data_IF_969200542569
#
_entry.id   IF_969200542569
#
_cell.length_a   1.000
_cell.length_b   1.000
_cell.length_c   1.000
_cell.angle_alpha   90.00
_cell.angle_beta   90.00
_cell.angle_gamma   90.00
#
_symmetry.space_group_name_H-M   'P 1'
#
loop_
_entity.id
_entity.type
_entity.pdbx_description
1 polymer ?
#
# COMPACT_ATOMS: atom_id res chain seq x y z
N UNK A 1 33.03 -26.47 -37.56
CA UNK A 1 32.29 -28.06 -37.26
C UNK A 1 30.87 -27.50 -36.66
N UNK A 2 30.07 -26.83 -37.72
CA UNK A 2 28.73 -27.11 -38.65
C UNK A 2 28.08 -28.60 -38.23
N UNK A 3 26.91 -28.80 -37.24
CA UNK A 3 25.99 -29.01 -36.79
C UNK A 3 24.63 -29.14 -36.67
N UNK A 4 24.32 -28.37 -38.03
CA UNK A 4 22.64 -27.75 -38.24
C UNK A 4 22.23 -29.15 -38.47
N UNK A 5 21.12 -28.92 -37.51
CA UNK A 5 19.79 -30.03 -37.37
C UNK A 5 18.31 -28.94 -37.61
N UNK A 6 17.65 -28.90 -38.91
CA UNK A 6 16.62 -28.42 -38.91
C UNK A 6 15.48 -29.59 -38.56
N UNK A 7 14.41 -29.74 -37.84
CA UNK A 7 13.22 -30.27 -37.76
C UNK A 7 12.17 -29.22 -37.73
N UNK A 8 11.21 -29.13 -39.19
CA UNK A 8 10.33 -28.12 -39.74
C UNK A 8 9.03 -29.22 -39.44
N UNK A 9 7.94 -28.97 -38.14
CA UNK A 9 6.82 -29.77 -38.81
C UNK A 9 5.71 -29.03 -38.07
N UNK A 10 4.38 -28.86 -38.79
CA UNK A 10 2.68 -28.58 -39.16
C UNK A 10 1.85 -27.64 -37.94
N UNK A 11 1.98 -26.74 -39.16
CA UNK A 11 0.76 -25.57 -38.53
C UNK A 11 -0.34 -26.44 -38.00
N UNK A 12 -1.00 -26.52 -37.10
CA UNK A 12 -2.19 -26.40 -36.49
C UNK A 12 -2.87 -25.52 -36.35
N UNK A 13 -4.08 -24.73 -38.05
CA UNK A 13 -4.90 -23.80 -37.64
C UNK A 13 -6.39 -24.42 -36.52
N UNK A 14 -5.49 -24.20 -35.56
CA UNK A 14 -6.65 -24.52 -34.49
C UNK A 14 -8.27 -23.13 -35.08
N UNK A 15 -9.25 -23.64 -35.66
CA UNK A 15 -10.44 -22.27 -35.23
C UNK A 15 -10.67 -22.05 -33.90
N UNK A 16 -10.89 -20.81 -33.89
CA UNK A 16 -11.86 -20.37 -32.60
C UNK A 16 -13.56 -20.68 -33.29
N UNK A 17 -14.20 -21.27 -32.27
CA UNK A 17 -15.46 -21.45 -32.34
C UNK A 17 -15.87 -20.02 -31.31
N UNK A 18 -16.73 -19.31 -31.70
CA UNK A 18 -17.43 -18.12 -30.96
C UNK A 18 -18.27 -19.11 -30.17
N UNK A 19 -18.23 -18.70 -28.89
CA UNK A 19 -18.84 -19.67 -27.75
C UNK A 19 -20.41 -18.93 -27.80
N UNK A 20 -21.26 -19.37 -28.39
CA UNK A 20 -22.72 -17.49 -28.38
C UNK A 20 -22.93 -18.40 -26.81
N UNK A 21 -22.79 -17.29 -26.18
CA UNK A 21 -23.02 -16.61 -24.76
C UNK A 21 -24.74 -17.02 -24.66
N UNK A 22 -24.92 -17.87 -23.52
CA UNK A 22 -26.37 -18.32 -23.58
C UNK A 22 -27.05 -18.02 -22.56
N UNK A 23 -27.95 -16.46 -22.94
CA UNK A 23 -28.69 -15.57 -22.23
C UNK A 23 -29.37 -16.11 -21.24
N UNK A 24 -29.43 -15.88 -19.83
CA UNK A 24 -29.92 -16.89 -19.19
C UNK A 24 -31.82 -16.13 -18.89
N UNK A 25 -32.53 -16.36 -19.08
CA UNK A 25 -34.35 -15.53 -19.55
C UNK A 25 -34.16 -14.98 -17.38
N UNK A 26 -33.71 -15.32 -16.54
CA UNK A 26 -33.88 -14.86 -15.16
C UNK A 26 -32.72 -14.12 -14.59
N UNK A 27 -31.85 -13.42 -15.34
CA UNK A 27 -30.49 -12.28 -14.90
C UNK A 27 -31.21 -11.29 -14.82
N UNK A 28 -32.02 -11.13 -13.69
CA UNK A 28 -32.48 -9.71 -13.07
C UNK A 28 -31.06 -8.89 -13.23
N UNK A 29 -31.33 -7.46 -14.27
CA UNK A 29 -30.37 -6.49 -14.31
C UNK A 29 -29.16 -6.41 -12.82
N UNK A 30 -28.45 -6.89 -12.49
CA UNK A 30 -27.18 -6.05 -11.56
C UNK A 30 -28.01 -4.67 -11.45
N UNK A 31 -28.14 -3.69 -10.74
CA UNK A 31 -27.70 -2.56 -10.80
C UNK A 31 -26.38 -1.91 -10.55
N UNK A 32 -26.45 -1.56 -11.52
CA UNK A 32 -24.97 -1.26 -11.90
C UNK A 32 -24.54 -0.04 -10.80
N UNK A 33 -23.82 -0.59 -9.69
CA UNK A 33 -23.55 0.25 -8.90
C UNK A 33 -22.32 1.09 -9.09
N UNK A 34 -23.18 2.73 -8.69
CA UNK A 34 -21.93 3.30 -9.00
C UNK A 34 -20.71 2.94 -8.39
N UNK A 35 -19.56 3.04 -9.00
CA UNK A 35 -18.80 2.76 -8.69
C UNK A 35 -17.69 3.91 -7.87
N UNK A 36 -17.88 3.47 -6.62
CA UNK A 36 -17.75 4.20 -5.63
C UNK A 36 -16.32 4.96 -5.73
N UNK A 37 -16.55 6.65 -6.17
CA UNK A 37 -15.49 7.40 -6.24
C UNK A 37 -14.36 7.56 -5.09
N UNK A 38 -13.29 7.11 -5.84
CA UNK A 38 -11.82 6.55 -5.29
C UNK A 38 -11.71 7.62 -4.33
N UNK A 39 -11.56 7.23 -2.89
CA UNK A 39 -11.77 8.08 -1.86
C UNK A 39 -10.81 9.64 -2.36
N UNK A 40 -10.61 10.73 -1.88
CA UNK A 40 -9.87 11.36 -1.59
C UNK A 40 -9.34 11.06 -0.04
N UNK A 41 -7.79 10.68 -0.48
CA UNK A 41 -7.08 10.08 0.45
C UNK A 41 -6.84 11.38 1.70
N UNK A 42 -7.82 11.33 2.73
CA UNK A 42 -7.87 12.27 3.41
C UNK A 42 -6.71 11.53 4.82
N UNK A 43 -5.34 12.28 4.37
CA UNK A 43 -4.21 11.76 4.90
C UNK A 43 -4.08 12.25 6.59
N UNK A 44 -4.99 13.36 6.69
CA UNK A 44 -4.79 13.98 8.00
C UNK A 44 -4.08 15.13 8.06
N UNK A 45 -3.95 16.03 9.41
CA UNK A 45 -3.22 17.68 9.74
C UNK A 45 -1.93 16.87 9.45
N UNK A 46 -0.78 17.41 8.36
CA UNK A 46 0.60 16.98 8.89
C UNK A 46 1.22 17.53 9.96
N UNK A 47 2.38 16.42 10.47
CA UNK A 47 3.18 16.55 11.76
C UNK A 47 4.73 16.44 11.54
N UNK A 48 5.37 17.43 12.15
CA UNK A 48 6.49 17.16 11.59
C UNK A 48 7.43 16.14 12.04
N UNK A 49 8.17 14.96 11.24
CA UNK A 49 8.85 14.37 10.93
C UNK A 49 9.85 13.91 12.25
N UNK A 50 10.48 15.47 12.54
CA UNK A 50 11.44 15.58 14.12
C UNK A 50 10.53 15.55 15.11
N UNK A 51 9.31 15.79 15.29
CA UNK A 51 9.00 15.90 16.33
C UNK A 51 8.46 14.53 17.50
N UNK A 52 8.77 13.55 17.01
CA UNK A 52 7.99 12.41 17.44
C UNK A 52 8.51 12.23 19.41
N UNK A 53 7.78 11.27 20.10
CA UNK A 53 7.15 10.00 19.67
C UNK A 53 6.16 9.90 19.25
N UNK A 54 5.41 9.33 18.51
CA UNK A 54 4.04 9.33 18.02
C UNK A 54 3.40 7.41 18.57
N UNK A 55 1.89 7.49 18.45
CA UNK A 55 1.48 6.85 18.49
C UNK A 55 0.67 6.23 16.93
N UNK A 56 1.38 5.15 15.99
CA UNK A 56 0.72 4.92 14.79
C UNK A 56 -0.23 4.06 14.96
N UNK A 57 -1.89 4.35 14.22
CA UNK A 57 -2.76 3.93 13.98
C UNK A 57 -2.54 3.17 12.45
N UNK A 58 -2.07 3.39 11.32
CA UNK A 58 -2.08 3.23 10.38
C UNK A 58 -0.37 3.09 9.84
N UNK A 59 0.15 2.07 9.01
CA UNK A 59 1.47 2.71 8.18
C UNK A 59 0.72 2.26 6.60
N UNK A 60 0.85 3.52 5.85
CA UNK A 60 0.86 3.61 4.32
C UNK A 60 2.11 3.52 3.22
N UNK A 61 1.81 2.63 2.29
CA UNK A 61 3.13 3.04 1.31
C UNK A 61 2.31 3.91 0.15
N UNK A 62 2.80 5.22 -0.72
CA UNK A 62 2.44 5.75 -1.67
C UNK A 62 3.48 5.34 -2.77
N UNK A 63 2.73 5.01 -4.14
CA UNK A 63 4.02 5.44 -5.23
C UNK A 63 2.95 5.75 -6.30
N UNK A 64 3.32 6.61 -7.19
CA UNK A 64 2.54 7.33 -7.88
C UNK A 64 0.68 7.54 -7.94
N UNK A 65 1.09 8.66 -6.80
CA UNK A 65 -0.57 8.74 -6.22
C UNK A 65 -1.48 7.93 -5.88
N UNK A 66 -0.96 6.23 -5.61
CA UNK A 66 -1.75 5.41 -5.04
C UNK A 66 -1.41 4.89 -3.71
N UNK A 67 -2.06 4.67 -2.79
CA UNK A 67 -1.77 3.48 -1.65
C UNK A 67 -1.27 2.78 -2.58
N UNK A 68 0.17 1.87 -2.06
CA UNK A 68 0.32 0.21 -2.05
C UNK A 68 0.74 -0.40 -1.29
N UNK A 69 -0.51 -1.63 -1.27
CA UNK A 69 -0.23 -2.70 -0.03
C UNK A 69 1.11 -3.54 -0.94
N UNK A 70 1.84 -3.19 0.19
CA UNK A 70 3.45 -4.67 -0.28
C UNK A 70 3.34 -5.37 1.25
N UNK A 71 3.63 -6.86 1.19
CA UNK A 71 3.85 -7.60 2.97
C UNK A 71 5.24 -7.02 3.30
N UNK A 72 6.00 -7.60 2.13
CA UNK A 72 7.53 -7.30 2.19
C UNK A 72 7.76 -5.89 2.91
N UNK A 73 7.28 -4.67 2.51
CA UNK A 73 7.34 -3.66 3.21
C UNK A 73 7.08 -3.43 4.72
N UNK A 74 6.07 -4.26 4.50
CA UNK A 74 5.26 -3.93 6.13
C UNK A 74 5.79 -4.05 7.12
N UNK A 75 6.50 -5.53 6.28
CA UNK A 75 7.22 -6.46 7.48
C UNK A 75 8.86 -5.94 7.96
N UNK A 76 9.25 -4.91 6.86
CA UNK A 76 10.71 -4.42 7.12
C UNK A 76 9.85 -3.00 7.78
N UNK A 77 8.95 -2.41 8.21
CA UNK A 77 9.00 -1.29 8.64
C UNK A 77 8.26 -1.83 10.71
N UNK A 78 9.31 -1.17 11.43
CA UNK A 78 9.13 -0.93 13.19
C UNK A 78 7.63 0.12 13.53
N UNK A 79 7.08 0.96 12.25
CA UNK A 79 5.90 1.10 12.52
C UNK A 79 5.22 -0.21 13.31
N UNK A 80 4.59 0.35 14.23
CA UNK A 80 3.47 -0.92 14.49
C UNK A 80 2.12 -0.27 15.36
N UNK A 81 0.87 -0.79 14.94
CA UNK A 81 -0.21 0.13 15.61
C UNK A 81 -0.71 0.18 17.03
N UNK A 82 -0.76 1.36 17.22
CA UNK A 82 -0.75 1.10 19.10
C UNK A 82 0.61 0.93 19.63
N UNK A 83 1.71 1.42 19.25
CA UNK A 83 2.69 0.89 19.78
C UNK A 83 3.69 2.34 19.60
N UNK A 84 4.57 2.88 20.82
CA UNK A 84 5.44 3.96 20.58
C UNK A 84 6.12 4.28 19.00
N UNK A 85 6.84 5.39 18.59
CA UNK A 85 7.07 5.35 17.47
C UNK A 85 8.06 6.70 17.35
N UNK A 86 9.73 5.92 17.27
CA UNK A 86 10.35 7.38 17.63
C UNK A 86 10.85 8.19 16.18
N UNK A 87 11.16 9.35 15.89
CA UNK A 87 11.75 9.75 14.90
C UNK A 87 13.14 8.85 14.85
N UNK A 88 13.77 8.35 15.64
CA UNK A 88 14.96 7.18 15.16
C UNK A 88 14.73 6.04 14.66
N UNK A 89 13.16 5.57 14.96
CA UNK A 89 12.61 4.35 14.20
C UNK A 89 12.28 5.21 12.94
N UNK A 90 11.92 6.04 12.30
CA UNK A 90 11.58 6.00 11.11
C UNK A 90 12.50 6.88 10.46
N UNK A 91 13.62 6.97 11.18
CA UNK A 91 14.97 6.51 10.06
C UNK A 91 15.49 5.13 9.77
N UNK A 92 15.74 4.72 10.66
CA UNK A 92 15.36 3.24 10.73
C UNK A 92 14.93 2.75 9.56
N UNK A 93 13.28 2.60 9.81
CA UNK A 93 12.39 2.06 8.71
C UNK A 93 13.03 2.88 7.32
N UNK A 94 13.16 4.42 7.23
CA UNK A 94 13.37 4.85 6.02
C UNK A 94 14.99 3.99 5.16
N UNK A 95 16.19 3.81 6.42
CA UNK A 95 17.00 3.07 5.84
C UNK A 95 16.78 1.64 5.52
N UNK A 96 16.18 0.90 6.45
CA UNK A 96 16.00 -0.60 5.73
C UNK A 96 14.74 -0.65 5.02
N UNK A 97 13.75 0.37 4.30
CA UNK A 97 13.09 0.11 3.28
C UNK A 97 13.77 0.46 1.95
N UNK A 98 15.28 1.51 2.21
CA UNK A 98 15.74 1.87 1.08
C UNK A 98 16.91 0.63 0.48
N UNK A 99 17.04 -0.20 1.61
CA UNK A 99 18.14 -1.50 1.68
C UNK A 99 17.40 -2.21 0.65
N UNK A 100 15.99 -2.22 0.36
CA UNK A 100 15.67 -3.15 -0.39
C UNK A 100 16.16 -3.23 -1.92
N UNK A 101 16.30 -1.85 -2.78
CA UNK A 101 16.46 -2.19 -3.87
C UNK A 101 15.75 -1.56 -4.59
N UNK A 102 14.45 -1.26 -4.34
CA UNK A 102 13.19 -1.08 -4.66
C UNK A 102 12.65 0.35 -4.77
N UNK A 103 13.37 1.36 -4.37
CA UNK A 103 12.84 2.60 -4.08
C UNK A 103 14.26 3.59 -5.12
N UNK A 104 13.88 4.44 -5.88
CA UNK A 104 15.09 5.48 -5.97
C UNK A 104 15.08 6.53 -5.43
N UNK A 105 13.87 7.14 -4.24
CA UNK A 105 14.03 8.04 -3.29
C UNK A 105 12.93 7.42 -2.36
N UNK A 106 12.51 7.66 -1.32
CA UNK A 106 11.72 7.67 0.09
C UNK A 106 11.70 8.89 1.22
N UNK A 107 10.52 9.14 1.12
CA UNK A 107 10.01 10.62 2.08
C UNK A 107 9.31 10.42 2.64
N UNK A 108 9.34 10.34 4.14
CA UNK A 108 8.25 9.91 5.25
C UNK A 108 7.94 10.71 5.28
N UNK A 109 6.54 10.43 5.39
CA UNK A 109 5.39 11.87 6.16
C UNK A 109 4.62 11.73 7.32
N UNK A 110 3.91 12.13 8.54
CA UNK A 110 3.21 11.83 9.93
C UNK A 110 2.17 12.75 9.16
N UNK A 111 1.09 12.13 9.57
CA UNK A 111 -0.58 12.96 9.57
C UNK A 111 -0.79 12.06 10.66
N UNK A 112 -1.63 13.23 11.60
CA UNK A 112 -2.61 13.03 12.71
C UNK A 112 -3.77 12.65 11.93
N UNK A 113 -4.28 11.62 12.90
CA UNK A 113 -5.69 11.16 12.26
C UNK A 113 -6.94 11.34 13.62
N UNK A 114 -7.53 12.64 12.87
CA UNK A 114 -9.01 13.27 13.69
C UNK A 114 -9.67 12.37 13.84
N UNK A 115 -9.83 12.62 15.59
CA UNK A 115 -10.99 11.76 16.51
C UNK A 115 -10.23 10.21 16.47
N UNK A 116 -9.11 10.12 16.82
CA UNK A 116 -8.35 8.51 17.32
C UNK A 116 -7.38 8.99 17.64
N UNK A 117 -7.48 9.24 19.47
CA UNK A 117 -7.10 9.31 20.52
C UNK A 117 -5.62 8.80 20.75
N UNK A 118 -4.26 9.12 21.24
CA UNK A 118 -3.62 8.37 21.71
C UNK A 118 -3.96 7.38 22.84
N UNK A 119 -3.69 5.94 23.21
CA UNK A 119 -3.81 4.89 24.08
C UNK A 119 -3.33 5.91 25.24
N UNK A 120 -3.89 5.78 26.74
CA UNK A 120 -3.90 6.42 27.58
C UNK A 120 -2.65 5.87 28.70
N UNK A 121 -1.65 5.36 28.53
CA UNK A 121 -0.54 5.03 28.81
C UNK A 121 0.44 5.55 27.97
N UNK A 122 -0.08 6.60 27.08
CA UNK A 122 0.91 6.92 25.60
C UNK A 122 0.64 8.55 25.85
N UNK A 123 -0.25 9.20 26.17
CA UNK A 123 -0.85 10.41 26.44
C UNK A 123 0.43 11.30 27.08
N UNK A 124 1.02 10.91 28.02
CA UNK A 124 2.16 11.95 28.49
C UNK A 124 3.25 12.03 27.98
N UNK A 125 3.62 10.94 27.01
CA UNK A 125 4.93 10.85 26.14
C UNK A 125 4.94 11.10 24.14
N UNK A 126 3.86 11.60 24.06
CA UNK A 126 3.17 11.23 22.27
C UNK A 126 2.99 13.24 22.59
N UNK A 127 3.60 13.32 21.24
CA UNK A 127 3.29 14.49 21.18
C UNK A 127 2.39 14.74 20.08
N UNK A 128 1.34 13.85 19.65
CA UNK A 128 0.15 14.04 19.13
C UNK A 128 -0.66 13.98 20.49
N UNK A 129 -2.28 14.51 20.32
CA UNK A 129 -2.82 14.05 21.00
C UNK A 129 -3.85 13.03 20.18
N UNK A 130 -3.87 13.03 19.21
CA UNK A 130 -4.32 11.50 18.09
C UNK A 130 -3.43 10.79 17.85
N UNK A 131 -3.73 9.67 17.96
CA UNK A 131 -2.81 8.74 16.99
C UNK A 131 -2.16 9.21 15.64
N UNK A 132 -1.30 8.67 14.80
CA UNK A 132 -0.75 8.96 13.65
C UNK A 132 -0.96 7.90 12.48
N UNK A 133 -0.73 8.08 11.14
CA UNK A 133 -0.47 7.75 10.07
C UNK A 133 0.88 8.05 9.78
N UNK A 134 1.98 7.21 9.18
CA UNK A 134 3.05 6.78 9.15
C UNK A 134 3.23 6.81 7.41
N UNK A 135 3.40 7.75 6.99
CA UNK A 135 3.60 7.56 4.98
C UNK A 135 4.64 7.19 5.34
N UNK A 136 4.96 6.32 4.07
CA UNK A 136 6.31 5.81 3.27
C UNK A 136 6.12 6.22 1.71
#
# INVERSE_FOLDING_TARGET
MRNTLFIALAALLGTAAPAAAQTNPWQVAAPSAPVAAVPVFSLGSPLPVSGGPWVPAEVLFFSAGRVVADYAWRDTVRARRGHLYTAADLQGDVKDLMTLGRFSALTPAIYAIPATPVPQEYTTISVSTNQVRVVF
#
